data_IF_413656538775
#
_entry.id   IF_413656538775
#
_cell.length_a   1.000
_cell.length_b   1.000
_cell.length_c   1.000
_cell.angle_alpha   90.00
_cell.angle_beta   90.00
_cell.angle_gamma   90.00
#
_symmetry.space_group_name_H-M   'P 1'
#
loop_
_entity.id
_entity.type
_entity.pdbx_description
1 polymer ?
#
# COMPACT_ATOMS: atom_id res chain seq x y z
N UNK A 1 -1.16 8.58 -53.67
CA UNK A 1 -0.34 7.51 -53.85
C UNK A 1 0.92 7.27 -53.92
N UNK A 2 1.55 7.56 -53.12
CA UNK A 2 3.19 7.35 -52.81
C UNK A 2 3.75 8.37 -53.61
N UNK A 3 4.74 8.69 -53.41
CA UNK A 3 6.23 9.37 -53.52
C UNK A 3 7.34 9.55 -52.04
N UNK A 4 8.36 8.67 -52.16
CA UNK A 4 9.05 7.91 -51.50
C UNK A 4 10.24 8.71 -52.19
N UNK A 5 10.81 9.88 -51.49
CA UNK A 5 12.15 10.44 -51.54
C UNK A 5 12.61 11.48 -50.67
N UNK A 6 13.66 11.61 -49.87
CA UNK A 6 14.93 10.70 -49.59
C UNK A 6 15.65 12.11 -49.55
N UNK A 7 16.38 12.02 -48.03
CA UNK A 7 17.97 12.37 -48.00
C UNK A 7 17.73 13.96 -47.93
N UNK A 8 17.97 14.14 -46.03
CA UNK A 8 19.05 14.86 -45.79
C UNK A 8 19.77 15.63 -46.32
N UNK A 9 20.51 16.61 -45.68
CA UNK A 9 21.13 17.48 -45.17
C UNK A 9 20.98 19.00 -44.59
N UNK A 10 20.85 19.19 -43.53
CA UNK A 10 21.27 21.12 -43.07
C UNK A 10 22.34 20.88 -42.04
N UNK A 11 23.50 20.72 -42.58
CA UNK A 11 24.73 21.71 -41.77
C UNK A 11 24.81 22.07 -40.89
N UNK A 12 25.79 21.46 -39.54
CA UNK A 12 25.96 21.89 -38.77
C UNK A 12 26.85 23.65 -38.77
N UNK A 13 26.34 24.23 -37.89
CA UNK A 13 27.21 25.51 -37.40
C UNK A 13 26.66 26.58 -37.37
N UNK A 14 26.56 27.19 -36.20
CA UNK A 14 26.55 28.42 -35.33
C UNK A 14 26.81 28.27 -34.06
N UNK A 15 28.20 28.44 -33.55
CA UNK A 15 28.00 29.32 -32.21
C UNK A 15 27.84 30.41 -32.07
N UNK A 16 27.07 31.16 -30.93
CA UNK A 16 27.75 32.09 -30.57
C UNK A 16 26.69 32.67 -29.00
N UNK A 17 26.81 32.61 -28.16
CA UNK A 17 26.32 33.81 -27.35
C UNK A 17 25.34 33.03 -26.79
N UNK A 18 24.73 33.26 -25.40
CA UNK A 18 24.56 34.52 -24.50
C UNK A 18 24.99 34.52 -22.81
N UNK A 19 25.35 34.81 -22.58
CA UNK A 19 25.43 34.97 -20.96
C UNK A 19 23.87 35.64 -20.38
N UNK A 20 23.85 34.55 -19.21
CA UNK A 20 22.84 34.36 -18.73
C UNK A 20 23.17 34.43 -16.94
N UNK A 21 22.52 35.25 -16.48
CA UNK A 21 22.85 35.56 -14.77
C UNK A 21 21.22 35.39 -14.54
N UNK A 22 21.50 34.41 -13.33
CA UNK A 22 20.25 33.91 -12.88
C UNK A 22 20.19 32.74 -12.12
N UNK A 23 20.18 32.42 -10.68
CA UNK A 23 19.14 33.10 -9.78
C UNK A 23 18.10 31.69 -9.48
N UNK A 24 18.76 31.31 -8.83
CA UNK A 24 17.56 29.98 -7.67
C UNK A 24 17.52 29.16 -8.77
N UNK A 25 17.20 27.65 -8.17
CA UNK A 25 16.44 27.57 -7.13
C UNK A 25 16.66 26.03 -6.45
N UNK A 26 16.64 25.85 -5.00
CA UNK A 26 16.95 24.62 -4.38
C UNK A 26 15.78 23.61 -4.94
N UNK A 27 16.37 22.69 -5.03
CA UNK A 27 15.30 21.66 -5.05
C UNK A 27 15.71 20.58 -4.25
N UNK A 28 16.06 20.67 -3.00
CA UNK A 28 15.60 19.83 -2.21
C UNK A 28 14.47 19.11 -1.92
N UNK A 29 13.35 18.58 -2.96
CA UNK A 29 12.62 17.64 -3.03
C UNK A 29 12.99 16.61 -1.77
N UNK A 30 12.49 16.72 -0.80
CA UNK A 30 12.66 15.36 0.32
C UNK A 30 11.04 14.79 -0.31
N UNK A 31 11.61 14.43 -0.62
CA UNK A 31 9.69 12.75 -1.09
C UNK A 31 9.71 12.08 0.33
N UNK A 32 8.80 13.38 0.89
CA UNK A 32 8.46 12.51 2.13
C UNK A 32 8.03 11.55 1.80
N UNK A 33 8.50 10.24 1.64
CA UNK A 33 7.87 8.96 2.17
C UNK A 33 6.81 9.00 2.56
N UNK A 34 5.38 9.17 2.39
CA UNK A 34 3.51 8.81 3.18
C UNK A 34 3.93 8.13 4.35
N UNK A 35 4.16 7.98 5.64
CA UNK A 35 4.22 7.16 6.33
C UNK A 35 3.20 6.45 6.24
N UNK A 36 3.42 4.99 5.89
CA UNK A 36 2.29 3.95 5.38
C UNK A 36 1.45 3.82 6.19
N UNK A 37 -0.22 3.98 7.10
CA UNK A 37 -1.17 3.78 8.06
C UNK A 37 -0.91 2.13 7.80
N UNK A 38 -0.29 1.71 8.98
CA UNK A 38 -0.67 0.62 9.52
C UNK A 38 0.64 -0.75 8.31
N UNK A 39 1.79 -0.03 9.13
CA UNK A 39 3.01 -0.87 8.47
C UNK A 39 3.22 -2.39 8.73
N UNK A 40 3.04 -2.76 10.13
CA UNK A 40 2.79 -4.27 10.17
C UNK A 40 1.63 -4.79 10.49
N UNK A 41 0.47 -4.57 9.57
CA UNK A 41 -0.82 -5.20 9.47
C UNK A 41 -1.03 -5.87 8.84
N UNK A 42 -0.34 -6.15 7.74
CA UNK A 42 0.04 -7.08 6.65
C UNK A 42 0.92 -8.37 7.55
N UNK A 43 0.03 -9.52 7.45
CA UNK A 43 0.93 -10.66 8.12
C UNK A 43 0.47 -11.03 9.59
N UNK A 44 -0.39 -9.99 9.81
CA UNK A 44 -0.57 -9.75 11.46
C UNK A 44 -1.71 -11.24 11.89
N UNK A 45 -1.47 -11.42 12.85
CA UNK A 45 -2.26 -12.67 13.40
C UNK A 45 -2.99 -12.09 14.87
N UNK A 46 -4.49 -12.85 14.67
CA UNK A 46 -5.75 -12.73 15.59
C UNK A 46 -6.61 -13.30 15.66
N UNK A 47 -6.69 -13.38 17.33
CA UNK A 47 -7.91 -14.17 17.61
C UNK A 47 -9.34 -13.17 17.90
N UNK A 48 -10.11 -13.84 16.90
CA UNK A 48 -12.06 -13.77 17.17
C UNK A 48 -12.24 -14.12 18.46
N UNK A 49 -12.59 -13.48 19.67
CA UNK A 49 -13.28 -13.76 20.91
C UNK A 49 -14.42 -14.46 20.19
N UNK A 50 -15.09 -14.08 19.38
CA UNK A 50 -16.84 -14.56 18.92
C UNK A 50 -16.24 -15.27 17.99
N UNK A 51 -16.89 -16.61 17.91
CA UNK A 51 -16.35 -17.34 16.71
C UNK A 51 -17.06 -16.79 15.22
N UNK A 52 -16.29 -16.47 14.09
CA UNK A 52 -17.23 -16.12 13.01
C UNK A 52 -16.33 -16.99 11.70
N UNK A 53 -17.57 -17.09 11.35
CA UNK A 53 -17.98 -18.51 10.27
C UNK A 53 -17.03 -19.58 10.64
N UNK A 54 -17.32 -19.79 11.97
CA UNK A 54 -16.92 -21.10 12.36
C UNK A 54 -15.37 -21.22 13.28
N UNK A 55 -14.67 -20.11 12.85
CA UNK A 55 -13.34 -20.27 12.99
C UNK A 55 -12.99 -18.83 14.32
N UNK A 56 -11.93 -19.22 14.59
CA UNK A 56 -11.66 -18.24 15.75
C UNK A 56 -9.75 -17.46 15.16
N UNK A 57 -9.13 -18.19 14.81
CA UNK A 57 -7.86 -17.70 13.82
C UNK A 57 -7.62 -17.01 12.79
N UNK A 58 -7.52 -16.55 13.24
CA UNK A 58 -7.64 -15.30 11.46
C UNK A 58 -5.84 -14.71 11.40
N UNK A 59 -5.53 -14.48 10.24
CA UNK A 59 -4.31 -13.60 9.44
C UNK A 59 -5.06 -12.57 8.59
N UNK A 60 -4.12 -11.49 8.87
CA UNK A 60 -4.19 -10.83 7.63
C UNK A 60 -3.24 -11.02 6.38
N UNK A 61 -3.94 -11.21 5.31
CA UNK A 61 -3.24 -11.33 3.88
C UNK A 61 -3.25 -10.19 3.08
N UNK A 62 -3.93 -8.96 3.45
CA UNK A 62 -4.16 -8.17 2.77
C UNK A 62 -4.67 -7.07 3.35
N UNK A 63 -4.36 -5.66 2.46
CA UNK A 63 -4.93 -4.50 3.08
C UNK A 63 -5.27 -3.48 1.65
N UNK A 64 -6.52 -2.79 2.27
CA UNK A 64 -7.07 -2.30 1.36
C UNK A 64 -7.01 -0.79 2.00
N UNK A 65 -6.58 0.71 1.32
CA UNK A 65 -7.03 1.37 1.96
C UNK A 65 -8.21 2.31 0.93
N UNK A 66 -9.05 2.70 1.96
CA UNK A 66 -9.93 3.36 0.75
C UNK A 66 -10.35 4.76 1.58
N UNK A 67 -9.47 5.46 1.25
CA UNK A 67 -9.53 6.97 1.38
C UNK A 67 -8.56 6.92 3.07
N UNK A 68 -10.19 7.49 4.13
CA UNK A 68 -9.53 7.56 5.23
C UNK A 68 -9.47 6.17 5.91
N UNK A 69 -10.22 5.29 5.30
CA UNK A 69 -10.53 3.70 5.99
C UNK A 69 -9.62 3.13 5.23
N UNK A 70 -9.42 1.64 6.61
CA UNK A 70 -8.28 1.09 6.11
C UNK A 70 -9.20 -0.35 6.43
N UNK A 71 -8.96 -1.13 5.25
CA UNK A 71 -9.92 -2.64 5.70
C UNK A 71 -8.42 -3.71 5.76
N UNK A 72 -8.79 -4.79 6.32
CA UNK A 72 -7.74 -5.97 6.49
C UNK A 72 -8.35 -6.97 5.76
N UNK A 73 -7.88 -7.61 5.24
CA UNK A 73 -8.56 -9.18 4.92
C UNK A 73 -8.05 -9.99 5.46
N UNK A 74 -9.02 -10.53 6.08
CA UNK A 74 -8.70 -11.99 6.90
C UNK A 74 -8.94 -12.84 6.52
N UNK A 75 -7.73 -14.19 6.66
CA UNK A 75 -8.22 -15.53 5.98
C UNK A 75 -7.73 -16.57 7.33
N UNK A 76 -8.94 -17.26 7.41
CA UNK A 76 -8.98 -18.47 8.56
C UNK A 76 -7.50 -19.22 8.60
N UNK A 77 -6.82 -19.26 9.34
CA UNK A 77 -5.50 -20.10 9.78
C UNK A 77 -5.68 -21.11 9.04
N UNK A 78 -7.23 -21.98 9.27
CA UNK A 78 -7.34 -23.42 9.58
C UNK A 78 -7.83 -24.06 8.44
N UNK A 79 -8.45 -22.62 7.44
CA UNK A 79 -9.00 -22.91 6.28
C UNK A 79 -8.95 -21.85 5.64
N UNK A 80 -8.02 -21.67 4.07
CA UNK A 80 -8.08 -20.64 3.27
C UNK A 80 -9.39 -20.45 2.59
N UNK A 81 -10.16 -21.27 2.89
CA UNK A 81 -11.75 -20.83 2.03
C UNK A 81 -12.27 -19.71 2.90
N UNK A 82 -12.50 -19.51 4.00
CA UNK A 82 -13.03 -18.51 4.85
C UNK A 82 -12.31 -17.30 4.70
N UNK A 83 -12.39 -16.39 3.81
CA UNK A 83 -12.07 -15.42 3.34
C UNK A 83 -13.13 -14.24 3.52
N UNK A 84 -12.41 -13.31 4.59
CA UNK A 84 -13.57 -12.04 4.54
C UNK A 84 -12.65 -10.42 5.08
N UNK A 85 -13.62 -9.49 4.41
CA UNK A 85 -12.46 -7.92 4.90
C UNK A 85 -13.45 -7.46 5.66
N UNK A 86 -12.41 -6.33 6.55
CA UNK A 86 -12.79 -5.84 8.18
C UNK A 86 -12.52 -4.60 8.03
N UNK A 87 -13.08 -3.57 8.39
CA UNK A 87 -12.57 -2.56 9.12
C UNK A 87 -11.38 -2.79 9.98
N UNK A 88 -10.06 -2.45 9.90
CA UNK A 88 -9.51 -2.74 10.68
C UNK A 88 -8.81 -1.65 11.78
N UNK A 89 -10.41 -0.31 12.04
CA UNK A 89 -9.88 0.29 13.15
C UNK A 89 -11.19 -1.18 14.25
N UNK A 90 -12.00 -2.00 13.86
CA UNK A 90 -12.23 -3.48 14.41
C UNK A 90 -11.60 -4.07 15.42
N UNK A 91 -10.23 -4.29 14.65
CA UNK A 91 -9.08 -4.90 15.32
C UNK A 91 -8.61 -4.34 16.28
N UNK A 92 -8.71 -3.02 16.35
CA UNK A 92 -8.27 -2.28 17.82
C UNK A 92 -9.49 -2.42 18.94
N UNK A 93 -10.64 -3.16 18.36
CA UNK A 93 -11.62 -3.43 19.52
C UNK A 93 -11.29 -5.01 19.70
N UNK A 94 -10.67 -4.87 21.41
CA UNK A 94 -9.70 -5.83 21.83
C UNK A 94 -11.67 -6.80 22.51
N UNK A 95 -12.72 -6.41 22.65
CA UNK A 95 -13.58 -7.67 23.21
C UNK A 95 -13.72 -8.34 21.91
N UNK A 96 -13.64 -7.90 19.95
CA UNK A 96 -14.14 -8.53 19.24
C UNK A 96 -12.61 -9.12 18.80
N UNK A 97 -11.47 -8.40 18.68
CA UNK A 97 -9.97 -9.08 18.31
C UNK A 97 -9.04 -8.78 19.15
N UNK A 98 -8.42 -10.26 19.26
CA UNK A 98 -6.69 -10.03 20.49
C UNK A 98 -5.77 -10.15 19.37
N UNK A 99 -4.51 -9.32 19.72
CA UNK A 99 -3.67 -9.45 18.73
C UNK A 99 -2.52 -10.93 19.16
N UNK A 100 -2.15 -11.40 17.71
CA UNK A 100 -1.97 -12.99 18.19
C UNK A 100 -2.68 -14.04 18.39
N UNK A 101 -1.67 -15.19 18.65
CA UNK A 101 -2.71 -16.41 18.94
C UNK A 101 -3.09 -16.68 20.01
N UNK A 102 -3.72 -16.50 20.99
CA UNK A 102 -4.14 -16.30 22.14
C UNK A 102 -5.10 -17.73 22.65
N UNK A 103 -4.68 -18.73 23.43
CA UNK A 103 -5.59 -19.57 23.86
C UNK A 103 -6.82 -19.22 24.76
N UNK A 104 -8.20 -19.33 24.63
CA UNK A 104 -8.96 -18.88 25.60
C UNK A 104 -8.65 -20.01 26.10
N UNK A 105 -8.02 -18.24 27.51
CA UNK A 105 -8.47 -18.56 28.83
C UNK A 105 -10.11 -18.70 29.35
N UNK A 106 -9.46 -20.25 29.94
CA UNK A 106 -11.16 -20.50 30.18
C UNK A 106 -11.22 -19.50 31.58
N UNK A 107 -12.41 -19.24 31.93
CA UNK A 107 -13.01 -18.14 33.31
C UNK A 107 -13.41 -19.11 33.88
#
# INVERSE_FOLDING_TARGET
MLHLVGWARQTLLFQNGIRGVGGGYNNHQSKMAKKQKFPHLLGSKWTAQQKTWGWRHFEVVNRKNQGKWVFAEMVASCDGNVRFWINAQQLKDTDLWQPGWKPLKDI
#
